data_IF_005996839818
#
_entry.id   IF_005996839818
#
_cell.length_a   1.000
_cell.length_b   1.000
_cell.length_c   1.000
_cell.angle_alpha   90.00
_cell.angle_beta   90.00
_cell.angle_gamma   90.00
#
_symmetry.space_group_name_H-M   'P 1'
#
loop_
_entity.id
_entity.type
_entity.pdbx_description
1 polymer ?
#
# COMPACT_ATOMS: atom_id res chain seq x y z
N UNK A 1 28.05 26.23 -54.68
CA UNK A 1 26.67 25.45 -54.53
C UNK A 1 26.73 23.91 -54.00
N UNK A 2 26.68 23.27 -53.07
CA UNK A 2 27.39 21.55 -52.82
C UNK A 2 25.75 21.72 -52.00
N UNK A 3 25.21 20.40 -52.32
CA UNK A 3 24.08 20.15 -51.36
C UNK A 3 24.19 19.34 -50.75
N UNK A 4 23.93 18.97 -49.11
CA UNK A 4 23.67 18.75 -48.30
C UNK A 4 22.14 17.86 -48.23
N UNK A 5 22.55 16.56 -48.93
CA UNK A 5 21.15 15.86 -48.51
C UNK A 5 20.90 15.56 -47.30
N UNK A 6 20.64 15.76 -46.32
CA UNK A 6 20.02 15.29 -44.79
C UNK A 6 18.58 14.15 -44.85
N UNK A 7 19.50 12.91 -44.42
CA UNK A 7 18.80 11.76 -44.34
C UNK A 7 18.13 11.53 -43.14
N UNK A 8 16.71 11.80 -43.44
CA UNK A 8 15.96 11.86 -41.99
C UNK A 8 15.72 10.14 -41.47
N UNK A 9 16.17 9.52 -40.63
CA UNK A 9 16.35 8.19 -40.08
C UNK A 9 15.28 8.32 -39.41
N UNK A 10 13.89 8.52 -39.39
CA UNK A 10 12.86 8.03 -38.05
C UNK A 10 13.30 6.42 -37.57
N UNK A 11 13.68 7.31 -36.23
CA UNK A 11 13.49 5.77 -35.54
C UNK A 11 12.22 5.35 -34.83
N UNK A 12 11.53 4.70 -35.34
CA UNK A 12 10.46 3.97 -34.36
C UNK A 12 11.53 3.97 -32.98
N UNK A 13 10.48 4.51 -31.85
CA UNK A 13 10.34 3.74 -30.85
C UNK A 13 9.49 2.88 -30.94
N UNK A 14 9.95 1.60 -30.60
CA UNK A 14 9.44 0.11 -30.20
C UNK A 14 9.28 0.60 -28.37
N UNK A 15 8.39 0.95 -28.17
CA UNK A 15 8.32 0.64 -26.80
C UNK A 15 8.15 -0.40 -26.07
N UNK A 16 9.67 -0.83 -25.63
CA UNK A 16 9.82 -1.75 -24.54
C UNK A 16 8.39 -2.00 -23.19
N UNK A 17 7.25 -2.63 -24.05
CA UNK A 17 6.23 -2.76 -23.20
C UNK A 17 6.86 -4.08 -21.99
N UNK A 18 7.15 -3.37 -20.57
CA UNK A 18 7.66 -4.58 -19.99
C UNK A 18 6.15 -4.59 -19.41
N UNK A 19 6.40 -6.46 -19.55
CA UNK A 19 5.37 -6.96 -18.62
C UNK A 19 5.33 -6.47 -17.49
N UNK A 20 3.98 -6.68 -16.81
CA UNK A 20 4.08 -6.05 -15.32
C UNK A 20 4.64 -7.40 -14.39
N UNK A 21 5.25 -7.08 -13.12
CA UNK A 21 5.91 -8.49 -12.68
C UNK A 21 4.50 -8.33 -11.60
N UNK A 22 4.39 -9.80 -10.87
CA UNK A 22 3.56 -10.20 -9.77
C UNK A 22 4.10 -9.64 -8.72
N UNK A 23 3.45 -9.31 -7.96
CA UNK A 23 3.61 -9.45 -6.52
C UNK A 23 3.79 -10.36 -4.94
N UNK A 24 4.39 -10.71 -4.55
CA UNK A 24 4.30 -11.55 -3.42
C UNK A 24 3.49 -11.33 -2.62
N UNK A 25 2.05 -12.27 -3.18
CA UNK A 25 0.68 -12.50 -2.09
C UNK A 25 0.70 -13.34 -1.67
N UNK A 26 0.65 -13.30 -0.38
CA UNK A 26 0.42 -14.31 1.03
C UNK A 26 -0.64 -13.99 1.88
N UNK A 27 -1.96 -14.71 1.76
CA UNK A 27 -3.02 -15.41 2.67
C UNK A 27 -2.10 -16.40 3.74
N UNK A 28 -2.31 -15.81 4.52
CA UNK A 28 -1.98 -16.48 5.90
C UNK A 28 -3.15 -16.74 7.32
N UNK A 29 -2.83 -18.14 7.76
CA UNK A 29 -4.36 -18.46 8.67
C UNK A 29 -3.13 -18.76 9.77
N UNK A 30 -3.90 -18.41 10.86
CA UNK A 30 -3.11 -18.79 12.25
C UNK A 30 -3.85 -18.77 13.11
N UNK A 31 -3.63 -19.51 14.41
CA UNK A 31 -4.43 -19.33 15.66
C UNK A 31 -3.34 -18.68 16.85
N UNK A 32 -4.18 -17.95 17.67
CA UNK A 32 -2.82 -17.43 18.74
C UNK A 32 -2.80 -18.93 19.81
N UNK A 33 -3.64 -19.90 19.72
CA UNK A 33 -3.26 -21.14 20.36
C UNK A 33 -2.38 -21.80 19.63
N UNK A 34 -1.55 -21.43 18.73
CA UNK A 34 -0.79 -22.30 17.81
C UNK A 34 1.20 -21.63 18.36
N UNK A 35 1.91 -22.75 18.60
CA UNK A 35 3.16 -22.16 18.92
C UNK A 35 4.20 -21.96 18.19
N UNK A 36 3.77 -22.59 17.07
CA UNK A 36 4.27 -22.11 15.54
C UNK A 36 3.72 -21.20 14.96
N UNK A 37 2.55 -20.36 15.04
CA UNK A 37 2.56 -19.41 14.54
C UNK A 37 2.96 -18.21 14.85
N UNK A 38 3.33 -17.88 16.13
CA UNK A 38 4.22 -17.11 16.40
C UNK A 38 5.36 -16.74 16.25
N UNK A 39 5.91 -17.85 15.48
CA UNK A 39 7.07 -18.03 15.31
C UNK A 39 7.25 -17.78 13.69
N UNK A 40 6.42 -17.91 13.04
CA UNK A 40 6.20 -17.58 11.59
C UNK A 40 5.74 -16.31 10.72
N UNK A 41 4.70 -15.65 12.38
CA UNK A 41 4.71 -14.39 12.09
C UNK A 41 6.07 -13.39 12.38
N UNK A 42 6.77 -13.82 13.43
CA UNK A 42 7.78 -13.33 13.81
C UNK A 42 8.95 -12.96 12.61
N UNK A 43 9.02 -14.32 12.14
CA UNK A 43 9.91 -14.48 10.45
C UNK A 43 9.77 -13.44 9.35
N UNK A 44 7.78 -13.57 9.32
CA UNK A 44 7.50 -12.59 8.20
C UNK A 44 7.49 -11.07 9.20
N UNK A 45 7.44 -10.96 9.89
CA UNK A 45 7.96 -9.40 10.54
C UNK A 45 9.27 -8.95 10.32
N UNK A 46 10.48 -9.70 10.99
CA UNK A 46 11.69 -9.53 10.32
C UNK A 46 11.94 -9.43 9.14
N UNK A 47 11.85 -10.02 8.38
CA UNK A 47 12.07 -10.13 6.73
C UNK A 47 11.82 -8.84 6.37
N UNK A 48 10.76 -8.19 6.56
CA UNK A 48 9.74 -7.35 6.08
C UNK A 48 10.50 -5.64 6.57
N UNK A 49 11.02 -6.08 7.83
CA UNK A 49 11.15 -4.81 8.97
C UNK A 49 12.74 -4.07 9.06
N UNK A 50 13.27 -3.21 8.18
CA UNK A 50 14.40 -2.61 8.28
C UNK A 50 15.52 -2.40 8.94
N UNK A 51 14.81 -2.49 10.47
CA UNK A 51 15.47 -2.67 11.18
C UNK A 51 16.01 -3.87 11.94
N UNK A 52 15.32 -4.74 11.90
CA UNK A 52 15.71 -5.91 11.24
C UNK A 52 17.48 -6.87 10.55
N UNK A 53 17.78 -7.48 11.68
CA UNK A 53 19.12 -8.65 11.07
C UNK A 53 19.15 -9.51 10.07
N UNK A 54 17.80 -9.51 10.37
CA UNK A 54 17.12 -10.56 8.70
C UNK A 54 16.64 -9.84 7.54
N UNK A 55 16.60 -8.60 7.63
CA UNK A 55 15.65 -7.68 6.74
C UNK A 55 16.02 -8.07 5.16
N UNK A 56 15.05 -8.36 4.05
CA UNK A 56 15.06 -8.54 3.14
C UNK A 56 15.78 -7.84 1.90
N UNK A 57 15.40 -6.64 2.40
CA UNK A 57 15.42 -5.22 1.69
C UNK A 57 14.08 -4.58 1.25
N UNK A 58 14.23 -3.27 0.64
CA UNK A 58 13.14 -2.32 0.52
C UNK A 58 11.89 -2.59 -0.29
N UNK A 59 13.03 -3.76 -1.93
CA UNK A 59 12.41 -4.12 -2.79
C UNK A 59 11.16 -5.34 -2.53
N UNK A 60 11.81 -6.09 -1.55
CA UNK A 60 10.92 -7.72 -0.71
C UNK A 60 9.88 -6.49 -0.40
N UNK A 61 10.31 -5.89 0.84
CA UNK A 61 9.31 -5.57 2.06
C UNK A 61 8.11 -4.51 0.98
N UNK A 62 7.98 -3.59 -0.11
CA UNK A 62 7.41 -3.44 -0.72
C UNK A 62 6.49 -4.08 -1.73
N UNK A 63 6.89 -5.26 -1.90
CA UNK A 63 6.11 -6.39 -3.08
C UNK A 63 5.85 -7.54 -2.42
N UNK A 64 5.87 -7.75 -1.29
CA UNK A 64 5.31 -8.57 -0.04
C UNK A 64 3.92 -8.46 0.42
N UNK A 65 3.07 -8.72 0.10
CA UNK A 65 1.43 -8.11 0.38
C UNK A 65 1.24 -9.39 1.04
N UNK A 66 0.44 -9.28 2.48
CA UNK A 66 0.51 -10.12 3.28
C UNK A 66 -0.97 -10.02 4.03
N UNK A 67 -2.16 -10.65 3.87
CA UNK A 67 -3.12 -10.80 4.53
C UNK A 67 -3.00 -11.84 5.52
N UNK A 68 -2.90 -11.50 6.81
CA UNK A 68 -3.02 -12.38 8.07
C UNK A 68 -4.74 -12.89 8.60
N UNK A 69 -5.35 -13.86 8.11
CA UNK A 69 -6.51 -14.12 9.44
C UNK A 69 -6.43 -15.34 10.55
N UNK A 70 -6.86 -14.81 11.14
CA UNK A 70 -6.76 -15.71 12.59
C UNK A 70 -8.36 -16.33 12.77
N UNK A 71 -8.34 -17.18 13.36
CA UNK A 71 -9.22 -18.44 13.31
C UNK A 71 -8.96 -19.32 14.62
N UNK A 72 -10.56 -19.89 14.80
CA UNK A 72 -10.63 -20.43 16.48
C UNK A 72 -9.84 -19.39 17.80
N UNK A 73 -9.69 -18.45 17.78
CA UNK A 73 -9.11 -17.39 18.76
C UNK A 73 -9.86 -16.38 19.25
N UNK A 74 -9.36 -15.59 20.12
CA UNK A 74 -10.15 -14.22 20.25
C UNK A 74 -9.98 -13.36 18.80
N UNK A 75 -8.91 -13.11 18.43
CA UNK A 75 -8.83 -12.33 16.77
C UNK A 75 -9.28 -12.33 15.76
N UNK A 76 -10.14 -13.78 16.17
CA UNK A 76 -10.94 -14.13 15.03
C UNK A 76 -12.46 -12.97 15.35
N UNK A 77 -12.64 -12.63 16.49
CA UNK A 77 -13.88 -11.79 16.88
C UNK A 77 -13.61 -10.06 16.14
N UNK A 78 -12.37 -9.73 15.88
CA UNK A 78 -11.77 -8.92 14.70
C UNK A 78 -12.55 -8.72 13.61
N UNK A 79 -12.88 -9.73 13.20
CA UNK A 79 -13.28 -9.79 11.39
C UNK A 79 -14.86 -10.28 11.13
N UNK A 80 -15.69 -10.80 12.53
CA UNK A 80 -16.84 -10.90 12.70
C UNK A 80 -17.65 -9.17 12.61
N UNK A 81 -18.30 -8.87 11.76
CA UNK A 81 -18.64 -7.52 11.18
C UNK A 81 -20.48 -7.63 11.38
N UNK A 82 -20.97 -6.59 10.89
CA UNK A 82 -22.23 -6.19 10.93
C UNK A 82 -22.90 -6.46 9.97
N UNK A 83 -22.08 -6.89 8.89
CA UNK A 83 -22.38 -7.36 7.33
C UNK A 83 -21.91 -8.90 7.54
N UNK A 84 -22.44 -10.40 8.54
CA UNK A 84 -22.44 -11.05 8.34
C UNK A 84 -20.85 -12.20 8.66
N UNK A 85 -21.09 -13.26 9.23
CA UNK A 85 -20.81 -14.78 9.46
C UNK A 85 -19.50 -14.15 10.31
N UNK A 86 -20.01 -15.83 11.24
CA UNK A 86 -19.44 -16.04 12.20
C UNK A 86 -17.69 -16.92 11.99
N UNK A 87 -17.17 -17.00 10.47
CA UNK A 87 -15.57 -17.50 10.72
C UNK A 87 -15.74 -16.86 9.02
N UNK A 88 -14.76 -15.44 9.03
CA UNK A 88 -14.19 -15.43 7.90
C UNK A 88 -13.28 -16.19 6.84
N UNK A 89 -12.48 -17.27 7.39
CA UNK A 89 -11.78 -17.86 6.95
C UNK A 89 -12.34 -19.52 6.53
N UNK A 90 -13.56 -19.33 6.79
CA UNK A 90 -14.69 -20.69 6.10
C UNK A 90 -14.93 -20.24 4.58
N UNK A 91 -15.21 -18.85 4.83
CA UNK A 91 -15.83 -18.17 4.07
C UNK A 91 -14.91 -17.80 2.63
N UNK A 92 -13.74 -17.19 2.97
CA UNK A 92 -12.80 -17.25 2.14
C UNK A 92 -12.09 -18.53 1.75
N UNK A 93 -12.19 -19.89 2.50
CA UNK A 93 -11.36 -21.01 1.48
C UNK A 93 -11.96 -21.89 1.87
N UNK A 94 -13.51 -22.08 1.93
CA UNK A 94 -14.45 -23.22 2.24
C UNK A 94 -15.58 -23.82 1.41
N UNK A 95 -16.41 -23.11 1.03
CA UNK A 95 -16.75 -23.02 -0.31
C UNK A 95 -16.95 -21.99 -1.70
N UNK A 96 -17.13 -22.79 -2.23
CA UNK A 96 -17.17 -22.42 -4.15
C UNK A 96 -15.56 -21.56 -4.38
N UNK A 97 -15.04 -20.84 -3.67
CA UNK A 97 -14.21 -20.06 -3.59
C UNK A 97 -12.24 -20.77 -4.27
N UNK A 98 -12.61 -21.75 -5.12
CA UNK A 98 -12.03 -22.30 -5.67
C UNK A 98 -10.57 -23.15 -4.89
N UNK A 99 -10.66 -23.41 -4.06
CA UNK A 99 -10.09 -23.96 -2.86
C UNK A 99 -10.11 -25.17 -2.39
N UNK A 100 -9.55 -26.28 -2.23
CA UNK A 100 -10.37 -27.35 -2.22
C UNK A 100 -9.98 -27.81 -0.70
N UNK A 101 -11.28 -27.19 0.53
CA UNK A 101 -11.47 -27.66 1.73
C UNK A 101 -10.89 -28.79 1.81
N UNK A 102 -10.01 -29.34 2.39
CA UNK A 102 -9.36 -30.69 2.54
C UNK A 102 -9.43 -30.50 4.16
N UNK A 103 -9.75 -31.97 4.63
CA UNK A 103 -9.51 -32.32 6.49
C UNK A 103 -8.23 -32.70 6.39
N UNK A 104 -7.25 -32.05 5.44
CA UNK A 104 -5.70 -31.72 5.30
C UNK A 104 -5.24 -30.26 6.15
N UNK A 105 -6.66 -29.10 6.38
CA UNK A 105 -6.26 -28.00 7.12
C UNK A 105 -6.12 -27.90 8.32
N UNK A 106 -6.23 -28.96 9.13
CA UNK A 106 -5.95 -29.19 10.76
C UNK A 106 -5.38 -29.15 11.57
N UNK A 107 -4.33 -27.92 10.63
CA UNK A 107 -2.99 -28.15 11.58
C UNK A 107 -2.46 -26.36 11.30
N UNK A 108 -2.54 -25.29 12.30
CA UNK A 108 -1.58 -23.92 11.84
C UNK A 108 -0.06 -23.78 12.02
N UNK A 109 0.12 -23.40 11.61
CA UNK A 109 -0.14 -22.01 9.95
C UNK A 109 -0.15 -22.66 9.13
N UNK A 110 -0.99 -22.19 8.16
CA UNK A 110 -0.94 -22.92 6.50
C UNK A 110 -0.81 -21.13 6.09
N UNK A 111 -0.43 -21.48 4.53
CA UNK A 111 -0.08 -20.65 3.59
C UNK A 111 -0.64 -20.70 2.72
N UNK A 112 -0.82 -19.74 1.33
CA UNK A 112 -1.46 -19.53 0.68
C UNK A 112 -1.17 -18.51 -0.09
N UNK A 113 -0.11 -19.26 -1.34
CA UNK A 113 0.98 -18.10 -1.82
C UNK A 113 1.00 -17.86 -3.33
N UNK A 114 0.42 -16.88 -3.64
CA UNK A 114 -0.73 -16.31 -5.23
C UNK A 114 -2.01 -16.94 -5.51
N UNK A 115 -2.40 -17.81 -4.60
CA UNK A 115 -3.55 -18.42 -4.91
C UNK A 115 -3.58 -20.17 -4.88
N UNK A 116 -2.65 -20.33 -4.98
CA UNK A 116 -1.81 -21.93 -4.28
C UNK A 116 -1.23 -22.39 -2.88
N UNK A 117 -2.05 -23.12 -2.16
CA UNK A 117 -2.03 -24.02 -0.90
C UNK A 117 -0.19 -24.25 -0.52
N UNK A 118 0.43 -24.15 0.09
CA UNK A 118 1.56 -24.11 0.72
C UNK A 118 1.47 -25.06 1.59
N UNK A 119 2.02 -26.06 1.51
CA UNK A 119 2.64 -27.35 2.63
C UNK A 119 3.79 -27.19 3.22
N UNK A 120 4.32 -26.30 3.93
CA UNK A 120 5.13 -25.80 4.50
C UNK A 120 6.15 -26.90 5.76
N UNK A 121 7.07 -27.58 5.13
CA UNK A 121 7.71 -28.12 6.26
C UNK A 121 8.90 -27.56 7.46
N UNK A 122 9.41 -26.30 6.38
CA UNK A 122 10.06 -24.97 7.24
C UNK A 122 9.32 -23.70 6.84
N UNK A 123 9.80 -22.88 7.52
CA UNK A 123 9.14 -21.47 7.88
C UNK A 123 10.33 -20.80 6.84
N UNK A 124 11.33 -20.94 6.54
CA UNK A 124 13.04 -20.34 5.75
C UNK A 124 12.72 -20.79 4.88
N UNK A 125 11.73 -21.30 3.80
CA UNK A 125 11.53 -21.12 2.10
C UNK A 125 10.43 -20.33 1.81
N UNK A 126 9.90 -19.93 2.80
CA UNK A 126 8.56 -18.66 2.72
C UNK A 126 9.54 -17.46 1.69
N UNK A 127 10.80 -16.86 1.93
CA UNK A 127 11.50 -15.49 0.91
C UNK A 127 11.36 -16.13 -0.42
N UNK A 128 11.86 -18.03 -0.57
CA UNK A 128 12.16 -18.12 -1.78
C UNK A 128 10.71 -18.18 -2.88
N UNK A 129 9.66 -18.64 -1.97
CA UNK A 129 8.23 -18.60 -2.61
C UNK A 129 8.03 -17.42 -2.87
N UNK A 130 8.32 -16.33 -1.97
CA UNK A 130 7.58 -14.78 -3.01
C UNK A 130 8.83 -14.44 -3.93
N UNK A 131 9.90 -14.82 -3.91
CA UNK A 131 10.86 -13.97 -4.85
C UNK A 131 10.27 -15.14 -6.45
N UNK A 132 10.07 -16.24 -5.90
CA UNK A 132 9.85 -17.22 -7.34
C UNK A 132 8.58 -16.35 -8.02
N UNK A 133 7.66 -15.99 -7.11
CA UNK A 133 5.98 -15.38 -7.71
C UNK A 133 5.87 -13.97 -8.16
N UNK A 134 7.36 -13.31 -7.67
CA UNK A 134 8.04 -11.93 -8.35
C UNK A 134 8.75 -12.19 -9.64
N UNK A 135 9.43 -13.28 -9.60
CA UNK A 135 9.81 -13.35 -11.14
C UNK A 135 8.44 -13.84 -12.30
N UNK A 136 7.90 -14.09 -11.80
CA UNK A 136 6.61 -14.29 -12.56
C UNK A 136 5.86 -12.77 -13.60
N UNK A 137 5.44 -12.99 -14.60
CA UNK A 137 5.13 -11.68 -15.29
C UNK A 137 3.49 -12.18 -15.27
N UNK A 138 2.34 -10.73 -15.42
CA UNK A 138 1.16 -10.64 -15.56
C UNK A 138 0.70 -9.84 -16.30
N UNK A 139 -0.72 -9.91 -16.75
CA UNK A 139 -1.08 -8.95 -17.81
C UNK A 139 -1.64 -8.21 -17.52
N UNK A 140 -2.07 -7.95 -15.86
CA UNK A 140 -2.74 -7.16 -15.12
C UNK A 140 -1.57 -6.32 -14.36
N UNK A 141 -2.01 -5.13 -14.48
CA UNK A 141 -1.66 -3.98 -13.70
C UNK A 141 -2.92 -3.65 -12.35
N UNK A 142 -2.46 -3.01 -11.02
CA UNK A 142 -3.96 -2.89 -10.30
C UNK A 142 -3.12 -1.84 -9.48
N UNK A 143 -3.82 -0.72 -9.21
CA UNK A 143 -2.85 0.54 -8.13
C UNK A 143 -4.22 0.80 -7.57
N UNK A 144 -3.71 1.18 -5.87
CA UNK A 144 -4.49 2.01 -5.43
C UNK A 144 -4.56 2.84 -4.96
N UNK A 145 -4.06 3.95 -5.93
CA UNK A 145 -3.45 5.37 -6.00
C UNK A 145 -4.62 6.35 -6.16
N UNK A 146 -4.91 7.20 -5.15
CA UNK A 146 -6.25 7.41 -5.28
C UNK A 146 -6.85 7.56 -4.17
N UNK A 147 -6.38 6.30 -3.73
CA UNK A 147 -7.15 5.78 -1.88
C UNK A 147 -6.96 7.40 -0.73
N UNK A 148 -7.85 7.39 0.12
CA UNK A 148 -7.85 8.60 0.92
C UNK A 148 -8.08 7.52 2.67
N UNK A 149 -7.45 7.84 3.33
CA UNK A 149 -7.64 8.04 4.76
C UNK A 149 -7.63 9.16 5.32
N UNK A 150 -9.03 9.03 6.32
CA UNK A 150 -9.26 10.14 7.33
C UNK A 150 -9.92 9.48 8.73
N UNK A 151 -8.92 9.15 9.89
CA UNK A 151 -9.13 8.95 11.23
C UNK A 151 -9.74 7.69 11.02
N UNK A 152 -10.67 7.40 11.18
CA UNK A 152 -11.03 6.09 10.79
C UNK A 152 -11.64 5.22 9.46
N UNK A 153 -12.10 6.14 8.41
CA UNK A 153 -12.45 6.11 6.93
C UNK A 153 -11.52 5.55 6.11
N UNK A 154 -11.43 5.33 5.20
CA UNK A 154 -10.98 4.80 3.69
C UNK A 154 -12.06 4.96 2.87
N UNK A 155 -11.86 5.87 1.95
CA UNK A 155 -12.25 6.05 0.40
C UNK A 155 -11.22 5.49 -0.38
N UNK A 156 -11.47 4.39 -0.69
CA UNK A 156 -10.56 3.46 -1.34
C UNK A 156 -11.02 3.57 -2.74
N UNK A 157 -10.09 3.86 -3.44
CA UNK A 157 -9.89 3.91 -5.05
C UNK A 157 -9.02 2.98 -5.33
N UNK A 158 -9.13 2.02 -6.75
CA UNK A 158 -8.65 1.09 -7.48
C UNK A 158 -8.42 1.07 -8.61
N UNK A 159 -7.82 1.57 -9.91
CA UNK A 159 -7.85 1.43 -11.21
C UNK A 159 -6.84 -0.04 -11.67
N UNK A 160 -7.67 -0.77 -12.22
CA UNK A 160 -7.27 -2.07 -13.08
C UNK A 160 -7.32 -1.78 -14.51
N UNK A 161 -5.58 -2.44 -15.10
CA UNK A 161 -5.84 -2.59 -16.44
C UNK A 161 -5.34 -3.72 -16.72
N UNK A 162 -5.59 -3.94 -18.24
CA UNK A 162 -5.12 -5.49 -18.56
C UNK A 162 -4.02 -5.20 -19.94
N UNK A 163 -2.98 -6.03 -20.68
CA UNK A 163 -2.59 -6.05 -21.78
C UNK A 163 -2.88 -6.73 -22.69
N UNK A 164 -4.03 -7.63 -22.13
CA UNK A 164 -4.66 -9.08 -22.91
C UNK A 164 -5.92 -8.83 -22.42
N UNK A 165 -6.72 -9.43 -23.31
CA UNK A 165 -8.02 -9.57 -23.53
C UNK A 165 -8.11 -10.60 -22.43
N UNK A 166 -9.00 -10.78 -21.10
CA UNK A 166 -9.06 -11.57 -19.72
C UNK A 166 -10.68 -11.53 -19.50
N UNK A 167 -11.50 -11.33 -20.52
CA UNK A 167 -13.12 -11.12 -20.29
C UNK A 167 -13.54 -12.31 -20.70
N UNK A 168 -12.90 -13.51 -20.76
CA UNK A 168 -13.34 -15.17 -20.74
C UNK A 168 -13.31 -15.51 -19.95
N UNK A 169 -12.69 -15.18 -18.85
CA UNK A 169 -11.89 -15.88 -17.37
C UNK A 169 -13.53 -14.82 -16.33
N UNK A 170 -13.36 -16.17 -15.57
CA UNK A 170 -13.98 -15.32 -13.96
C UNK A 170 -12.97 -14.69 -13.00
N UNK A 171 -12.30 -13.74 -13.50
CA UNK A 171 -12.44 -12.80 -12.83
C UNK A 171 -12.73 -11.83 -11.35
N UNK A 172 -12.29 -12.07 -10.32
CA UNK A 172 -13.27 -11.67 -9.03
C UNK A 172 -11.57 -10.42 -8.51
N UNK A 173 -12.49 -9.59 -7.87
CA UNK A 173 -11.45 -8.50 -7.33
C UNK A 173 -12.06 -7.98 -5.50
N UNK A 174 -10.84 -8.46 -5.21
CA UNK A 174 -11.39 -8.30 -3.78
C UNK A 174 -10.50 -7.44 -3.15
N UNK A 175 -10.76 -6.95 -1.74
CA UNK A 175 -10.44 -5.47 -1.42
C UNK A 175 -10.67 -5.93 0.01
N UNK A 176 -9.82 -6.19 0.70
CA UNK A 176 -10.02 -6.24 2.47
C UNK A 176 -9.04 -4.65 2.80
N UNK A 177 -9.36 -5.06 4.36
CA UNK A 177 -9.02 -4.14 5.27
C UNK A 177 -8.09 -4.64 5.95
N UNK A 178 -6.72 -4.07 6.62
CA UNK A 178 -5.54 -4.90 7.16
C UNK A 178 -5.36 -3.95 8.43
N UNK A 179 -5.04 -4.60 9.33
CA UNK A 179 -4.37 -3.59 10.67
C UNK A 179 -3.10 -4.17 11.15
N UNK A 180 -2.15 -3.13 11.22
CA UNK A 180 -0.79 -3.90 11.55
C UNK A 180 -0.06 -3.02 13.04
N UNK A 181 -1.27 -3.47 13.93
CA UNK A 181 -0.56 -2.85 15.10
C UNK A 181 -1.81 -3.53 16.26
N UNK A 182 -2.00 -5.04 15.88
CA UNK A 182 -2.79 -5.40 16.62
C UNK A 182 -2.05 -5.94 18.31
N UNK A 183 -2.39 -5.61 19.20
CA UNK A 183 -1.41 -6.07 20.43
C UNK A 183 -2.76 -7.04 21.16
N UNK A 184 -2.24 -7.86 22.15
CA UNK A 184 -2.67 -8.38 23.18
C UNK A 184 -1.97 -7.68 24.88
N UNK A 185 -2.37 -6.62 25.84
CA UNK A 185 -1.61 -6.52 26.55
C UNK A 185 -2.27 -8.48 27.45
N UNK A 186 -1.14 -8.68 28.12
CA UNK A 186 -2.13 -9.62 29.47
C UNK A 186 -0.54 -8.71 30.59
N UNK A 187 -2.02 -9.03 31.69
CA UNK A 187 -1.50 -8.21 33.10
C UNK A 187 -0.39 -8.86 33.91
N UNK A 188 0.00 -10.31 33.59
CA UNK A 188 0.41 -11.11 34.15
C UNK A 188 2.09 -11.61 32.91
N UNK A 189 1.69 -11.28 31.46
CA UNK A 189 3.55 -11.59 30.69
C UNK A 189 3.60 -10.07 30.26
N UNK A 190 4.78 -9.95 30.69
CA UNK A 190 6.12 -8.93 30.35
C UNK A 190 6.02 -8.49 28.73
N UNK A 191 5.81 -10.04 27.74
CA UNK A 191 5.68 -10.08 26.68
C UNK A 191 3.91 -9.74 26.21
N UNK A 192 4.51 -8.57 25.42
CA UNK A 192 3.46 -8.26 24.67
C UNK A 192 2.86 -9.12 23.54
N UNK A 193 2.18 -9.70 22.62
CA UNK A 193 2.39 -10.63 21.54
C UNK A 193 1.54 -9.44 20.15
N UNK A 194 2.53 -9.19 19.19
CA UNK A 194 2.04 -8.19 18.19
C UNK A 194 1.49 -8.83 17.01
N UNK A 195 0.46 -8.31 16.46
CA UNK A 195 -0.05 -9.15 15.52
C UNK A 195 -0.08 -8.11 13.89
N UNK A 196 0.69 -8.62 12.86
CA UNK A 196 0.69 -7.50 11.73
C UNK A 196 -0.25 -8.06 10.78
N UNK A 197 -0.66 -7.41 10.01
CA UNK A 197 -1.24 -7.39 8.41
C UNK A 197 -3.03 -8.23 8.88
N UNK A 198 -3.00 -8.34 10.12
CA UNK A 198 -4.40 -8.83 10.39
C UNK A 198 -6.01 -8.30 9.78
N UNK A 199 -6.21 -9.37 9.06
CA UNK A 199 -7.40 -9.03 8.19
C UNK A 199 -8.30 -8.82 9.27
N UNK A 200 -9.19 -7.74 8.84
CA UNK A 200 -10.30 -6.39 9.36
C UNK A 200 -11.71 -7.39 8.80
N UNK A 201 -12.00 -6.58 7.63
CA UNK A 201 -12.97 -6.85 7.23
C UNK A 201 -12.40 -6.84 5.23
N UNK A 202 -13.58 -7.30 4.37
CA UNK A 202 -13.92 -7.07 3.30
C UNK A 202 -14.38 -5.48 2.85
N UNK A 203 -13.95 -4.55 2.27
CA UNK A 203 -14.37 -3.65 1.80
C UNK A 203 -14.98 -3.69 0.49
N UNK A 204 -16.31 -3.21 0.68
CA UNK A 204 -17.46 -3.17 -0.22
C UNK A 204 -19.03 -3.41 0.00
N UNK A 205 -19.14 -3.14 1.79
CA UNK A 205 -20.53 -3.32 2.09
C UNK A 205 -21.58 -2.81 1.22
N UNK A 206 -23.15 -3.28 0.79
CA UNK A 206 -24.16 -2.48 0.94
C UNK A 206 -24.56 -1.28 0.50
N UNK A 207 -24.84 -0.87 -0.47
CA UNK A 207 -25.92 0.56 -0.58
C UNK A 207 -24.81 1.63 -0.95
N UNK A 208 -23.82 1.42 -1.74
CA UNK A 208 -22.90 2.43 -2.09
C UNK A 208 -22.59 2.06 -3.57
N UNK A 209 -23.02 1.78 -4.70
CA UNK A 209 -22.50 1.12 -6.00
C UNK A 209 -21.41 -0.08 -5.67
N UNK A 210 -21.15 -0.66 -4.68
CA UNK A 210 -21.07 -1.97 -4.88
C UNK A 210 -21.84 -3.55 -5.28
N UNK A 211 -21.51 -3.96 -6.36
CA UNK A 211 -22.09 -5.27 -7.46
C UNK A 211 -21.71 -6.31 -6.00
N UNK A 212 -21.30 -6.98 -5.31
CA UNK A 212 -21.39 -7.60 -4.34
C UNK A 212 -22.72 -6.87 -3.02
N UNK A 213 -23.27 -7.89 -2.85
CA UNK A 213 -24.32 -7.08 -2.11
C UNK A 213 -23.81 -7.49 -0.72
N UNK A 214 -24.46 -8.67 -0.08
CA UNK A 214 -23.89 -8.76 1.41
C UNK A 214 -22.79 -9.84 1.20
N UNK A 215 -21.90 -10.12 0.08
CA UNK A 215 -21.20 -11.14 -0.10
C UNK A 215 -19.92 -10.74 -1.17
N UNK A 216 -18.92 -9.77 0.07
CA UNK A 216 -17.55 -9.70 -1.25
C UNK A 216 -17.10 -10.39 -0.76
N UNK A 217 -16.75 -11.38 -0.14
CA UNK A 217 -15.81 -12.36 0.41
C UNK A 217 -15.98 -13.80 -0.82
N UNK A 218 -17.02 -13.69 -1.68
CA UNK A 218 -16.54 -14.39 -2.85
C UNK A 218 -15.69 -13.49 -3.83
N UNK A 219 -15.60 -11.83 -3.84
CA UNK A 219 -14.58 -10.96 -4.72
C UNK A 219 -15.55 -10.75 -5.48
N UNK A 220 -15.62 -9.12 -6.08
CA UNK A 220 -16.50 -8.48 -7.14
C UNK A 220 -16.28 -9.10 -8.29
N UNK A 221 -16.98 -10.13 -9.18
CA UNK A 221 -16.83 -10.18 -10.82
C UNK A 221 -16.72 -8.70 -11.14
N UNK A 222 -15.62 -8.80 -12.02
CA UNK A 222 -15.34 -8.00 -12.91
C UNK A 222 -14.91 -8.42 -14.42
N UNK A 223 -14.77 -7.92 -15.37
CA UNK A 223 -14.86 -8.04 -16.73
C UNK A 223 -13.23 -7.52 -17.59
N UNK A 224 -12.63 -8.09 -17.84
CA UNK A 224 -10.82 -7.02 -18.02
C UNK A 224 -11.08 -7.48 -19.73
N UNK A 225 -11.51 -6.41 -20.71
CA UNK A 225 -10.91 -6.77 -22.01
C UNK A 225 -9.37 -6.14 -22.30
N UNK A 226 -8.83 -6.65 -23.46
CA UNK A 226 -7.44 -6.20 -24.18
C UNK A 226 -7.62 -4.31 -23.57
N UNK A 227 -6.77 -3.24 -23.16
CA UNK A 227 -6.25 -2.27 -23.27
C UNK A 227 -7.44 -1.58 -22.11
N UNK A 228 -8.41 -2.45 -21.48
CA UNK A 228 -9.64 -1.70 -20.79
C UNK A 228 -8.89 -1.13 -19.61
N UNK A 229 -10.05 -0.54 -18.65
CA UNK A 229 -9.34 -0.02 -17.74
C UNK A 229 -11.06 0.49 -16.77
N UNK A 230 -10.62 -0.68 -15.66
CA UNK A 230 -11.68 -0.64 -14.31
C UNK A 230 -11.37 0.25 -13.66
N UNK A 231 -11.81 1.42 -12.91
CA UNK A 231 -12.00 1.64 -12.05
C UNK A 231 -13.11 1.39 -10.83
N UNK A 232 -13.03 1.64 -9.50
CA UNK A 232 -13.68 0.90 -8.52
C UNK A 232 -13.24 1.92 -7.35
N UNK A 233 -14.41 2.46 -6.74
CA UNK A 233 -14.41 3.23 -5.70
C UNK A 233 -15.15 3.20 -4.23
N UNK A 234 -14.77 2.39 -2.70
CA UNK A 234 -15.55 2.24 -1.64
C UNK A 234 -15.34 2.91 -0.55
N UNK A 235 -16.43 3.12 -0.02
CA UNK A 235 -16.28 3.35 1.26
C UNK A 235 -16.05 2.69 2.11
N UNK A 236 -14.77 2.96 3.64
CA UNK A 236 -14.86 1.63 4.59
C UNK A 236 -14.76 2.65 5.58
N UNK A 237 -14.75 2.05 6.84
CA UNK A 237 -14.72 2.52 8.14
C UNK A 237 -14.35 1.43 9.31
N UNK A 238 -13.23 2.06 9.82
CA UNK A 238 -12.69 0.93 11.10
C UNK A 238 -13.47 1.40 12.02
N UNK A 239 -14.10 0.30 12.95
CA UNK A 239 -15.11 0.11 14.26
C UNK A 239 -13.86 1.44 15.19
N UNK A 240 -14.23 2.53 16.22
CA UNK A 240 -13.76 3.16 16.55
C UNK A 240 -12.88 2.21 17.95
N UNK A 241 -13.82 0.97 18.35
CA UNK A 241 -13.36 0.43 19.54
C UNK A 241 -13.05 -1.06 19.11
N UNK A 242 -11.70 -1.70 19.46
CA UNK A 242 -11.93 -3.67 19.07
C UNK A 242 -12.91 -3.97 20.00
N UNK A 243 -13.11 -5.07 18.89
CA UNK A 243 -14.49 -5.92 20.17
C UNK A 243 -13.97 -6.28 21.46
N UNK A 244 -15.01 -6.20 22.16
CA UNK A 244 -14.43 -6.57 23.23
C UNK A 244 -14.36 -8.37 23.81
N UNK A 245 -13.14 -8.64 24.05
CA UNK A 245 -12.80 -10.18 24.53
C UNK A 245 -13.72 -10.68 25.03
N UNK A 246 -14.26 -12.18 24.86
CA UNK A 246 -15.50 -12.37 25.38
C UNK A 246 -15.27 -13.34 26.45
N UNK A 247 -13.81 -13.21 27.10
CA UNK A 247 -12.95 -14.12 27.81
C UNK A 247 -12.64 -12.69 28.91
N UNK A 248 -12.72 -12.90 30.42
CA UNK A 248 -12.96 -11.80 31.25
C UNK A 248 -11.50 -11.83 31.50
N UNK A 249 -10.59 -12.81 31.18
CA UNK A 249 -9.09 -13.41 32.21
C UNK A 249 -7.89 -12.54 30.68
N UNK A 250 -8.31 -12.11 29.37
CA UNK A 250 -7.48 -11.47 28.73
C UNK A 250 -7.83 -10.01 28.38
N UNK A 251 -6.72 -9.34 28.73
CA UNK A 251 -7.21 -8.06 28.33
C UNK A 251 -7.08 -7.33 27.08
N UNK A 252 -7.78 -6.16 26.58
CA UNK A 252 -8.24 -5.78 25.70
C UNK A 252 -7.26 -5.71 24.77
N UNK A 253 -7.85 -6.15 23.43
CA UNK A 253 -6.90 -6.01 22.38
C UNK A 253 -7.04 -4.35 22.18
N UNK A 254 -5.65 -3.74 21.57
CA UNK A 254 -5.69 -2.68 21.46
C UNK A 254 -5.18 -3.04 19.88
N UNK A 255 -5.20 -1.42 19.11
CA UNK A 255 -4.62 -1.05 18.10
C UNK A 255 -4.54 0.34 17.77
N UNK A 256 -3.82 0.70 17.10
CA UNK A 256 -3.43 1.63 15.91
C UNK A 256 -4.27 1.91 15.10
N UNK A 257 -5.27 2.81 14.92
CA UNK A 257 -5.90 3.32 13.90
C UNK A 257 -4.75 3.97 12.53
N UNK A 258 -4.01 4.65 13.05
CA UNK A 258 -2.97 4.73 11.74
C UNK A 258 -2.60 3.83 10.80
N UNK A 259 -2.26 2.50 11.23
CA UNK A 259 -1.75 1.39 10.75
C UNK A 259 -2.70 0.39 9.74
N UNK A 260 -3.61 1.09 9.07
CA UNK A 260 -4.90 0.53 8.74
C UNK A 260 -3.78 0.36 7.08
N UNK A 261 -4.21 -1.05 6.35
CA UNK A 261 -3.80 -1.01 4.95
C UNK A 261 -4.87 -1.47 4.29
N UNK A 262 -5.22 -1.14 2.77
CA UNK A 262 -6.06 -1.51 2.04
C UNK A 262 -5.27 -1.97 0.98
N UNK A 263 -5.42 -3.64 1.06
CA UNK A 263 -4.98 -4.76 -0.20
C UNK A 263 -6.01 -5.13 -0.86
N UNK A 264 -5.67 -4.83 -1.93
CA UNK A 264 -6.79 -5.19 -3.17
C UNK A 264 -5.51 -6.26 -4.06
N UNK A 265 -6.71 -7.44 -4.59
CA UNK A 265 -5.92 -8.14 -5.41
C UNK A 265 -7.13 -8.86 -6.99
N UNK A 266 -6.89 -9.45 -7.79
CA UNK A 266 -7.40 -9.83 -8.78
C UNK A 266 -6.92 -11.16 -8.38
N UNK A 267 -7.95 -12.65 -8.96
CA UNK A 267 -7.79 -13.56 -9.03
C UNK A 267 -8.61 -13.91 -10.10
N UNK A 268 -7.93 -15.26 -10.59
CA UNK A 268 -8.77 -15.82 -11.89
C UNK A 268 -9.40 -16.86 -10.86
N UNK A 269 -10.89 -16.84 -10.58
CA UNK A 269 -11.75 -17.76 -9.77
C UNK A 269 -11.56 -19.46 -10.01
N UNK A 270 -11.40 -19.33 -11.38
CA UNK A 270 -11.60 -20.85 -11.92
C UNK A 270 -10.66 -21.77 -11.99
N UNK A 271 -9.14 -21.01 -11.63
CA UNK A 271 -7.68 -21.97 -11.52
C UNK A 271 -7.22 -20.97 -9.58
N UNK A 272 -7.95 -20.61 -9.27
CA UNK A 272 -7.64 -19.78 -7.70
C UNK A 272 -6.59 -18.70 -7.76
N UNK A 273 -5.67 -18.99 -9.06
CA UNK A 273 -4.29 -18.14 -9.24
C UNK A 273 -4.65 -16.36 -9.04
N UNK A 274 -4.13 -16.07 -8.30
CA UNK A 274 -3.91 -14.28 -7.88
C UNK A 274 -3.25 -13.64 -8.84
N UNK A 275 -3.87 -13.02 -10.20
CA UNK A 275 -2.95 -12.08 -11.54
C UNK A 275 -1.94 -10.92 -10.70
N UNK A 276 -2.88 -10.15 -9.85
CA UNK A 276 -2.05 -9.50 -9.52
C UNK A 276 -2.59 -8.60 -8.11
N UNK A 277 -1.48 -7.99 -6.96
CA UNK A 277 -2.39 -7.70 -5.70
C UNK A 277 -1.44 -6.34 -5.79
N UNK A 278 -1.95 -5.67 -4.65
CA UNK A 278 -1.57 -4.05 -4.66
C UNK A 278 -1.94 -3.78 -3.04
N UNK A 279 -1.44 -2.69 -2.20
CA UNK A 279 -1.59 -2.39 -0.91
C UNK A 279 -1.33 -0.98 -0.87
N UNK A 280 -2.14 -0.55 0.04
CA UNK A 280 -1.48 1.35 0.32
C UNK A 280 -2.00 1.03 1.80
N UNK A 281 -1.15 2.10 2.73
CA UNK A 281 -1.36 1.98 3.94
C UNK A 281 -1.94 3.01 4.36
N UNK A 282 -2.53 2.99 5.60
CA UNK A 282 -2.48 5.00 5.99
C UNK A 282 -1.46 5.88 5.70
N UNK A 283 -0.71 5.36 6.47
CA UNK A 283 0.33 6.52 6.60
C UNK A 283 1.19 6.89 4.85
N UNK A 284 0.66 5.89 4.06
CA UNK A 284 0.74 6.59 2.38
C UNK A 284 0.03 7.85 2.16
N UNK A 285 -1.24 7.97 3.12
CA UNK A 285 -2.07 9.20 2.41
C UNK A 285 -2.62 10.11 3.66
N UNK A 286 -1.76 11.21 3.08
CA UNK A 286 -1.49 12.52 4.55
C UNK A 286 -1.00 12.18 5.72
N UNK A 287 0.16 12.88 6.03
CA UNK A 287 0.57 12.28 7.29
C UNK A 287 0.07 13.83 8.19
N UNK A 288 -0.82 13.23 9.60
CA UNK A 288 -0.11 13.87 10.93
C UNK A 288 0.51 13.12 12.01
N UNK A 289 1.99 13.36 11.85
CA UNK A 289 2.75 13.24 12.75
C UNK A 289 2.94 11.58 13.36
N UNK A 290 3.94 11.40 13.37
CA UNK A 290 4.77 10.33 14.38
C UNK A 290 5.37 8.74 13.88
N UNK A 291 5.90 8.80 13.92
CA UNK A 291 6.92 7.04 13.80
C UNK A 291 6.80 6.49 11.98
N UNK A 292 7.65 7.50 11.27
CA UNK A 292 7.37 7.06 9.60
C UNK A 292 8.83 5.79 10.04
N UNK A 293 8.24 4.46 9.08
CA UNK A 293 9.22 3.21 8.26
C UNK A 293 8.72 2.76 7.13
N UNK A 294 6.89 2.86 6.75
CA UNK A 294 6.75 2.31 5.18
C UNK A 294 6.87 3.08 4.60
N UNK A 295 6.74 2.98 3.22
CA UNK A 295 7.10 4.07 2.15
C UNK A 295 7.91 5.02 2.00
N UNK A 296 8.86 4.64 2.21
CA UNK A 296 9.80 5.67 1.13
C UNK A 296 9.72 5.98 -0.36
N UNK A 297 9.69 6.92 -0.42
CA UNK A 297 9.87 7.47 -2.26
C UNK A 297 10.73 6.32 -3.04
N UNK A 298 10.58 6.03 -4.35
CA UNK A 298 11.20 5.30 -5.04
C UNK A 298 13.02 5.96 -5.91
N UNK A 299 12.57 7.73 -5.69
CA UNK A 299 13.82 8.35 -6.10
C UNK A 299 13.33 9.58 -5.55
N UNK A 300 14.49 10.60 -6.32
CA UNK A 300 13.94 11.95 -5.91
C UNK A 300 13.27 13.05 -7.11
N UNK A 301 12.40 13.31 -6.19
CA UNK A 301 11.37 14.21 -7.19
C UNK A 301 11.29 15.63 -6.60
N UNK A 302 11.07 16.77 -7.40
CA UNK A 302 10.19 18.01 -6.49
C UNK A 302 8.92 18.02 -7.47
N UNK A 303 7.77 18.18 -6.94
CA UNK A 303 6.16 18.49 -7.16
C UNK A 303 6.04 19.41 -8.02
N UNK A 304 5.12 19.89 -8.21
CA UNK A 304 4.66 21.16 -8.65
C UNK A 304 3.78 21.58 -7.78
N UNK A 305 4.17 22.78 -6.63
CA UNK A 305 3.76 23.22 -5.96
C UNK A 305 2.00 23.63 -6.01
N UNK A 306 1.28 23.30 -5.39
CA UNK A 306 -0.23 23.79 -5.32
C UNK A 306 -0.75 24.56 -3.81
N UNK A 307 -1.19 25.41 -4.27
CA UNK A 307 -2.19 25.61 -5.34
C UNK A 307 -1.00 26.28 -6.38
N UNK A 308 -1.37 26.62 -7.97
CA UNK A 308 -0.25 27.21 -8.41
C UNK A 308 -1.50 27.58 -9.78
N UNK A 309 -1.81 28.81 -9.88
CA UNK A 309 -1.39 29.86 -9.46
C UNK A 309 -1.55 29.94 -7.84
N UNK A 310 -1.11 30.86 -7.09
CA UNK A 310 -1.25 30.63 -5.33
C UNK A 310 -1.68 32.14 -4.77
N UNK A 311 -2.14 32.14 -3.35
CA UNK A 311 -2.50 33.35 -2.93
C UNK A 311 -2.29 33.18 -1.39
N UNK A 312 -1.82 33.90 -0.52
CA UNK A 312 -0.56 33.93 -1.03
C UNK A 312 0.51 32.82 0.27
N UNK A 313 0.03 31.65 -0.11
CA UNK A 313 0.28 30.44 0.38
C UNK A 313 0.54 29.64 -0.66
N UNK A 314 1.18 28.91 -0.69
CA UNK A 314 1.95 27.81 -1.35
C UNK A 314 2.62 26.42 -0.53
N UNK A 315 2.10 25.31 -1.26
CA UNK A 315 2.39 24.31 -0.57
C UNK A 315 3.60 23.63 -1.79
N UNK A 316 4.96 22.93 -1.64
CA UNK A 316 5.93 22.58 -2.26
C UNK A 316 5.90 21.10 -1.43
N UNK A 317 5.86 20.07 -2.34
CA UNK A 317 6.41 19.03 -2.11
C UNK A 317 7.37 18.07 -2.89
N UNK A 318 7.86 17.57 -1.98
CA UNK A 318 9.51 16.48 -2.62
C UNK A 318 9.60 14.94 -2.01
N UNK A 319 10.08 14.56 -2.26
CA UNK A 319 10.66 12.64 -2.28
C UNK A 319 12.18 12.66 -2.51
N UNK A 320 12.12 12.25 -1.00
CA UNK A 320 13.59 11.44 -0.73
C UNK A 320 14.16 10.32 -0.51
N UNK A 321 14.34 9.53 -1.25
CA UNK A 321 14.32 7.99 -1.08
C UNK A 321 15.48 7.18 -0.52
N UNK A 322 16.70 8.21 0.22
CA UNK A 322 17.91 7.98 0.96
C UNK A 322 17.67 9.69 1.90
N UNK A 323 18.19 9.32 2.99
CA UNK A 323 18.70 10.45 3.74
C UNK A 323 19.89 11.39 2.87
N UNK A 324 19.61 12.73 3.05
CA UNK A 324 20.14 13.59 2.25
C UNK A 324 20.10 14.84 3.04
N UNK A 325 21.36 15.85 2.65
CA UNK A 325 21.40 17.22 2.79
C UNK A 325 20.78 17.96 1.97
N UNK A 326 19.40 18.69 2.66
CA UNK A 326 18.12 19.27 1.52
C UNK A 326 18.50 20.90 1.50
N UNK A 327 18.45 21.48 0.18
CA UNK A 327 18.97 23.34 0.73
C UNK A 327 17.53 22.98 -0.90
N UNK A 328 16.00 23.99 -0.31
CA UNK A 328 15.39 24.24 -0.93
C UNK A 328 14.84 25.99 -0.98
N UNK A 329 15.52 26.79 -1.78
CA UNK A 329 15.27 28.01 -2.19
C UNK A 329 13.91 28.77 -3.11
N UNK A 330 13.90 29.56 -2.32
CA UNK A 330 12.70 30.44 -4.21
C UNK A 330 13.33 31.72 -4.20
N UNK A 331 13.71 31.77 -5.76
CA UNK A 331 14.27 33.03 -5.95
C UNK A 331 13.27 33.23 -7.29
N UNK A 332 13.94 34.81 -7.74
CA UNK A 332 13.24 35.45 -8.77
C UNK A 332 13.49 35.30 -10.10
N UNK A 333 12.69 35.54 -10.95
CA UNK A 333 12.95 35.33 -12.35
C UNK A 333 14.41 35.63 -12.95
N UNK A 334 15.25 36.93 -12.06
CA UNK A 334 16.61 36.99 -12.31
C UNK A 334 17.22 36.00 -11.50
N UNK A 335 17.07 34.98 -11.07
CA UNK A 335 18.04 33.98 -10.08
C UNK A 335 18.50 34.35 -8.80
N UNK A 336 18.14 35.90 -8.11
CA UNK A 336 17.77 36.01 -6.93
C UNK A 336 17.71 35.29 -6.03
N UNK A 337 18.06 34.95 -4.76
CA UNK A 337 17.16 34.24 -3.92
C UNK A 337 16.81 35.40 -3.24
N UNK A 338 15.15 34.69 -2.46
CA UNK A 338 14.41 35.51 -2.12
C UNK A 338 13.97 35.08 -0.83
N UNK A 339 14.32 33.63 -0.83
CA UNK A 339 13.89 32.90 0.30
C UNK A 339 14.74 31.72 0.60
N UNK A 340 14.88 30.91 2.04
CA UNK A 340 15.75 29.73 2.22
C UNK A 340 14.15 29.08 3.16
N UNK A 341 13.72 27.86 2.04
CA UNK A 341 12.63 27.46 2.78
C UNK A 341 13.43 26.16 3.90
N UNK A 342 14.07 25.51 3.50
CA UNK A 342 14.89 24.30 4.29
C UNK A 342 16.23 24.47 4.09
N UNK A 343 17.08 24.28 4.98
CA UNK A 343 18.97 23.90 4.60
C UNK A 343 19.09 23.04 5.36
N UNK A 344 18.87 21.90 5.78
CA UNK A 344 19.03 21.08 6.75
C UNK A 344 19.20 19.07 6.06
N UNK A 345 19.75 18.57 6.98
CA UNK A 345 19.63 17.41 6.79
C UNK A 345 17.73 16.96 7.08
N UNK A 346 18.13 15.62 6.02
CA UNK A 346 16.78 15.34 6.30
C UNK A 346 16.92 13.60 6.05
N UNK A 347 15.87 12.64 6.75
CA UNK A 347 16.27 11.03 6.49
C UNK A 347 14.90 11.03 5.62
N UNK A 348 14.80 10.12 4.48
CA UNK A 348 14.24 9.64 3.43
C UNK A 348 12.56 9.62 3.77
N UNK A 349 12.08 10.07 2.63
CA UNK A 349 10.41 10.30 3.03
C UNK A 349 9.87 11.15 2.14
N UNK A 350 8.82 11.26 2.21
CA UNK A 350 7.93 12.58 1.42
C UNK A 350 7.78 13.69 2.24
N UNK A 351 8.41 14.86 1.91
CA UNK A 351 8.77 16.18 2.55
C UNK A 351 7.90 16.96 1.80
N UNK A 352 7.68 18.32 2.87
CA UNK A 352 6.73 19.58 2.35
C UNK A 352 6.86 20.75 3.28
N UNK A 353 7.42 20.97 2.09
CA UNK A 353 7.35 22.93 2.67
C UNK A 353 6.44 23.96 2.71
N UNK A 354 6.34 24.79 2.83
CA UNK A 354 5.12 26.21 3.00
C UNK A 354 6.28 27.28 2.08
N UNK A 355 5.45 27.63 1.45
CA UNK A 355 5.92 29.44 1.34
C UNK A 355 4.87 30.24 1.35
N UNK A 356 4.80 31.10 2.46
CA UNK A 356 3.30 32.27 2.27
C UNK A 356 4.01 33.76 1.36
N UNK A 357 4.40 33.41 0.25
CA UNK A 357 4.94 34.59 0.02
C UNK A 357 5.97 35.89 0.40
N UNK A 358 6.69 35.82 1.39
CA UNK A 358 7.85 36.66 1.90
C UNK A 358 8.81 36.38 1.71
N UNK A 359 9.75 37.28 1.83
CA UNK A 359 11.61 37.00 1.58
C UNK A 359 11.77 36.98 3.05
N UNK A 360 13.42 36.28 3.06
CA UNK A 360 13.93 36.00 4.18
C UNK A 360 14.02 37.05 5.82
N UNK A 361 13.62 38.24 5.13
CA UNK A 361 13.30 39.22 6.30
C UNK A 361 11.86 39.47 6.72
N UNK A 362 10.91 38.48 6.46
CA UNK A 362 9.30 38.37 6.97
C UNK A 362 8.58 39.11 5.94
N UNK A 363 9.55 40.22 4.78
CA UNK A 363 8.57 41.05 3.65
C UNK A 363 7.98 40.69 2.77
N UNK A 364 6.31 40.98 2.89
CA UNK A 364 5.56 40.21 1.53
C UNK A 364 6.13 40.77 0.09
N UNK A 365 6.71 39.43 -0.83
CA UNK A 365 7.04 40.02 -1.89
C UNK A 365 5.96 40.22 -3.23
N UNK A 366 6.00 40.99 -4.02
CA UNK A 366 4.99 41.55 -5.30
C UNK A 366 4.51 40.03 -5.74
N UNK A 367 3.58 40.28 -6.31
CA UNK A 367 2.84 39.30 -7.22
C UNK A 367 3.45 39.05 -8.49
N UNK A 368 3.61 37.61 -8.88
CA UNK A 368 4.80 37.69 -10.14
C UNK A 368 5.41 35.67 -10.19
N UNK A 369 6.01 35.64 -10.69
CA UNK A 369 6.87 34.66 -11.73
C UNK A 369 8.12 34.22 -10.61
N UNK A 370 8.03 32.98 -10.28
CA UNK A 370 8.86 32.96 -8.73
C UNK A 370 9.51 31.31 -9.06
N UNK A 371 10.90 31.24 -9.29
CA UNK A 371 11.33 29.75 -9.25
C UNK A 371 11.81 28.74 -7.70
N UNK A 372 11.51 27.64 -7.58
CA UNK A 372 11.81 27.56 -6.67
C UNK A 372 12.77 25.88 -7.05
N UNK A 373 13.62 25.92 -6.40
CA UNK A 373 14.75 25.31 -6.59
C UNK A 373 15.41 24.32 -5.25
N UNK A 374 15.34 22.27 -5.01
CA UNK A 374 15.68 22.05 -4.50
C UNK A 374 17.23 21.45 -5.14
N UNK A 375 17.92 20.98 -3.78
CA UNK A 375 19.48 20.26 -3.93
C UNK A 375 18.77 19.25 -2.63
N UNK A 376 19.34 18.12 -3.44
CA UNK A 376 19.59 16.58 -2.49
C UNK A 376 20.38 16.11 -2.67
N UNK A 377 21.08 16.34 -2.29
CA UNK A 377 23.28 15.48 -2.75
C UNK A 377 23.25 16.08 -4.31
N UNK A 378 23.75 14.60 -4.74
CA UNK A 378 23.55 15.24 -6.16
C UNK A 378 22.33 15.55 -6.99
N UNK A 379 20.87 15.68 -6.54
CA UNK A 379 20.12 15.70 -6.75
C UNK A 379 19.67 16.99 -7.42
N UNK A 380 19.76 17.48 -8.57
CA UNK A 380 18.92 19.11 -8.58
C UNK A 380 17.65 19.27 -9.41
N UNK A 381 16.79 19.94 -8.99
CA UNK A 381 15.34 20.26 -10.10
C UNK A 381 14.67 21.35 -9.53
N UNK A 382 14.47 22.37 -10.43
CA UNK A 382 13.81 23.36 -10.51
C UNK A 382 12.86 23.76 -11.29
N UNK A 383 11.26 24.69 -10.56
CA UNK A 383 9.93 24.24 -11.02
C UNK A 383 9.75 26.19 -10.46
N UNK A 384 8.86 26.18 -11.63
CA UNK A 384 7.99 27.77 -11.57
C UNK A 384 6.68 27.92 -11.08
N UNK A 385 6.79 28.88 -9.98
CA UNK A 385 5.50 29.36 -9.76
C UNK A 385 4.79 30.45 -9.88
N UNK A 386 3.29 31.36 -10.07
CA UNK A 386 3.22 32.35 -10.04
C UNK A 386 2.53 32.59 -8.78
N UNK A 387 2.55 33.73 -7.70
CA UNK A 387 2.18 34.27 -7.07
C UNK A 387 1.07 35.21 -7.37
N UNK A 388 -0.28 35.41 -6.97
CA UNK A 388 -1.02 36.25 -7.15
C UNK A 388 -1.82 36.88 -5.72
N UNK A 389 -2.62 38.04 -5.95
CA UNK A 389 -2.58 39.46 -4.97
C UNK A 389 -3.99 39.21 -4.06
#
# INVERSE_FOLDING_TARGET
>A
MKYFKIVLLTFFLVGSVHAEKKRAFLEMVSTENCPYCVTATGFLHDWNNPGSPSYLGHDMARNWIIVHFHREDHLNGLMENSNSQSDPVEYRFTSENGFPYSESLGWYPWFVFGGEMQVLSVWEDLPSYAENLREEETPVSLSLEGTLFSEYDALVKLTITSEEDLSSKDLRLFVAATIDSVVHVNEDDANQDYHHDVFLSWVGNAGQGADCGDGCEDGQSISLGKDETVVKTYSWTLDENPPVNPDPYVNPISWDKKNIKIVAFVQDFGTSEVLQAATIARTGGVQTGINDELLLPDGFALKQNYPNPFNPITTISYDLPEQAQVTLGIYDILGKQIKTLVNQSQDAGKKIAVWDGTDDLERQVSAGVYLYQIQAGEFTQTRKMLLLK
#
